data_IF_331405085172
#
_entry.id   IF_331405085172
#
_cell.length_a   1.000
_cell.length_b   1.000
_cell.length_c   1.000
_cell.angle_alpha   90.00
_cell.angle_beta   90.00
_cell.angle_gamma   90.00
#
_symmetry.space_group_name_H-M   'P 1'
#
loop_
_entity.id
_entity.type
_entity.pdbx_description
1 polymer ?
#
# COMPACT_ATOMS: atom_id res chain seq x y z
N UNK A 1 3.76 0.91 -1.27
CA UNK A 1 4.81 1.27 -2.63
C UNK A 1 4.61 2.62 -2.95
N UNK A 2 3.45 3.54 -3.40
CA UNK A 2 3.50 5.04 -4.10
C UNK A 2 4.17 5.70 -2.86
N UNK A 3 4.07 5.23 -1.40
CA UNK A 3 4.67 6.65 -0.73
C UNK A 3 6.18 6.09 -1.16
N UNK A 4 6.37 5.22 -1.08
CA UNK A 4 8.46 4.94 -1.65
C UNK A 4 8.70 5.67 -3.05
N UNK A 5 7.61 5.99 -3.50
CA UNK A 5 8.40 6.26 -5.00
C UNK A 5 8.00 7.75 -4.93
N UNK A 6 7.37 8.43 -3.96
CA UNK A 6 7.04 9.76 -3.76
C UNK A 6 8.46 10.25 -2.88
N UNK A 7 8.45 9.71 -1.66
CA UNK A 7 9.97 10.14 -0.95
C UNK A 7 11.13 9.04 -1.79
N UNK A 8 11.05 8.75 -2.62
CA UNK A 8 12.26 8.22 -3.88
C UNK A 8 13.40 7.41 -2.64
N UNK A 9 12.38 6.25 -1.78
CA UNK A 9 13.17 5.07 -1.50
C UNK A 9 12.72 4.06 -1.46
N UNK A 10 12.73 3.39 -2.53
CA UNK A 10 12.45 2.19 -3.40
C UNK A 10 13.44 1.60 -2.69
N UNK A 11 14.92 1.91 -3.01
CA UNK A 11 15.74 1.06 -3.76
C UNK A 11 16.13 0.38 -5.00
N UNK A 12 16.77 -0.57 -4.84
CA UNK A 12 17.09 -1.63 -6.08
C UNK A 12 15.21 -2.18 -6.07
N UNK A 13 15.48 -2.95 -7.62
CA UNK A 13 13.99 -3.47 -7.78
C UNK A 13 13.66 -4.77 -6.79
N UNK A 14 15.23 -5.51 -6.79
CA UNK A 14 15.29 -6.80 -5.78
C UNK A 14 14.99 -6.06 -4.32
N UNK A 15 15.65 -4.91 -3.90
CA UNK A 15 15.42 -4.34 -2.32
C UNK A 15 13.84 -4.41 -2.13
N UNK A 16 13.17 -3.84 -3.28
CA UNK A 16 12.19 -2.96 -3.39
C UNK A 16 11.14 -4.27 -2.92
N UNK A 17 11.23 -5.33 -3.75
CA UNK A 17 10.49 -6.87 -4.19
C UNK A 17 11.04 -7.22 -2.47
N UNK A 18 12.56 -7.37 -2.11
CA UNK A 18 12.55 -7.57 -0.41
C UNK A 18 11.59 -6.80 0.93
N UNK A 19 11.39 -5.88 0.48
CA UNK A 19 10.75 -4.97 1.66
C UNK A 19 9.68 -5.10 1.54
N UNK A 20 9.24 -5.02 -0.01
CA UNK A 20 7.64 -5.15 0.45
C UNK A 20 6.70 -6.76 0.26
N UNK A 21 7.94 -7.87 0.53
CA UNK A 21 7.96 -9.64 1.11
C UNK A 21 7.17 -10.20 -0.58
N UNK A 22 7.90 -9.84 -1.81
CA UNK A 22 7.20 -9.95 -2.93
C UNK A 22 8.43 -10.66 -3.68
N UNK A 23 8.04 -10.88 -4.99
CA UNK A 23 8.90 -11.45 -6.09
C UNK A 23 9.35 -9.63 -7.38
N UNK A 24 10.43 -9.96 -7.34
CA UNK A 24 10.92 -8.95 -8.50
C UNK A 24 9.67 -8.94 -9.46
N UNK A 25 8.84 -9.50 -10.16
CA UNK A 25 8.31 -9.79 -11.00
C UNK A 25 6.77 -9.08 -10.73
N UNK A 26 6.23 -9.28 -9.61
CA UNK A 26 5.19 -8.69 -8.62
C UNK A 26 5.18 -7.72 -8.69
N UNK A 27 6.58 -7.03 -8.27
CA UNK A 27 7.17 -5.23 -8.45
C UNK A 27 7.10 -4.95 -9.89
N UNK A 28 7.14 -5.41 -10.38
CA UNK A 28 6.93 -5.15 -11.86
C UNK A 28 5.20 -4.92 -12.72
N UNK A 29 4.52 -6.31 -11.85
CA UNK A 29 3.23 -5.85 -12.15
C UNK A 29 2.81 -4.83 -11.52
N UNK A 30 2.75 -4.61 -9.87
CA UNK A 30 2.73 -3.25 -9.27
C UNK A 30 2.90 -2.14 -10.22
N UNK A 31 3.92 -1.73 -10.57
CA UNK A 31 4.85 -0.73 -11.20
C UNK A 31 3.65 -0.63 -12.30
N UNK A 32 3.13 -1.14 -13.30
CA UNK A 32 2.55 -1.17 -14.28
C UNK A 32 1.07 -1.09 -14.23
N UNK A 33 0.97 -1.16 -13.39
CA UNK A 33 -0.57 -1.13 -12.66
C UNK A 33 -0.57 0.13 -11.90
N UNK A 34 0.33 0.53 -11.52
CA UNK A 34 0.30 1.96 -11.66
C UNK A 34 0.09 3.14 -13.03
N UNK A 35 0.84 2.29 -13.86
CA UNK A 35 1.08 3.39 -15.01
C UNK A 35 -0.25 3.33 -15.94
N UNK A 36 -1.36 1.94 -15.60
CA UNK A 36 -2.34 1.95 -16.09
C UNK A 36 -3.73 2.96 -15.49
N UNK A 37 -3.11 3.91 -14.11
CA UNK A 37 -3.51 4.50 -13.95
C UNK A 37 -3.19 6.50 -13.94
N UNK A 38 -2.26 6.26 -15.24
CA UNK A 38 -1.70 7.36 -15.93
C UNK A 38 -0.49 7.83 -15.14
N UNK A 39 0.25 6.89 -14.31
CA UNK A 39 1.65 7.49 -13.34
C UNK A 39 2.52 7.06 -13.98
N UNK A 40 3.41 7.95 -14.79
CA UNK A 40 4.82 8.26 -15.16
C UNK A 40 5.42 7.80 -14.68
N UNK A 41 6.59 6.44 -14.39
CA UNK A 41 7.30 6.01 -13.00
C UNK A 41 8.55 5.81 -13.98
N UNK A 42 9.85 6.08 -13.59
CA UNK A 42 10.81 5.70 -14.12
C UNK A 42 12.13 5.63 -13.04
N UNK A 43 12.83 4.75 -13.92
CA UNK A 43 13.87 4.35 -12.34
C UNK A 43 15.49 5.21 -12.47
N UNK A 44 15.73 5.39 -11.64
CA UNK A 44 17.07 6.08 -11.06
C UNK A 44 18.17 5.47 -10.81
N UNK A 45 19.09 4.90 -11.73
CA UNK A 45 20.19 4.03 -11.45
C UNK A 45 20.89 4.53 -10.76
N UNK A 46 21.34 6.04 -11.01
CA UNK A 46 22.08 6.77 -9.48
C UNK A 46 21.46 6.77 -8.14
N UNK A 47 20.58 7.28 -8.48
CA UNK A 47 19.64 7.22 -7.20
C UNK A 47 19.07 6.11 -6.34
N UNK A 48 19.40 5.22 -7.21
CA UNK A 48 18.93 3.68 -6.89
C UNK A 48 17.44 3.49 -6.11
N UNK A 49 16.44 4.39 -6.88
CA UNK A 49 14.75 4.61 -6.36
C UNK A 49 14.29 5.16 -7.83
N UNK A 50 12.63 4.81 -7.40
CA UNK A 50 11.63 5.11 -8.78
C UNK A 50 11.15 5.77 -7.74
N UNK A 51 10.72 6.93 -9.03
CA UNK A 51 10.14 8.16 -8.95
C UNK A 51 9.20 8.65 -10.28
N UNK A 52 8.21 9.46 -9.64
CA UNK A 52 7.72 10.07 -10.49
C UNK A 52 7.73 10.88 -11.76
N UNK A 53 7.14 10.89 -12.81
CA UNK A 53 7.34 12.32 -13.80
C UNK A 53 6.12 13.20 -13.94
N UNK A 54 5.25 12.79 -13.47
CA UNK A 54 4.23 13.41 -13.68
C UNK A 54 3.62 13.65 -11.89
N UNK A 55 2.54 14.75 -11.93
CA UNK A 55 1.93 14.51 -10.89
C UNK A 55 1.07 13.57 -10.77
N UNK A 56 1.39 12.92 -9.74
CA UNK A 56 0.54 11.45 -9.66
C UNK A 56 0.59 11.38 -7.79
N UNK A 57 -1.13 11.36 -7.77
CA UNK A 57 -1.61 11.26 -6.09
C UNK A 57 -2.25 9.85 -6.33
N UNK A 58 -2.15 8.32 -5.40
CA UNK A 58 -2.88 7.69 -5.35
C UNK A 58 -3.97 7.55 -3.95
N UNK A 59 -4.82 8.14 -4.27
CA UNK A 59 -6.03 7.61 -2.93
C UNK A 59 -6.75 6.51 -3.02
N UNK A 60 -6.67 5.83 -1.92
CA UNK A 60 -7.19 4.42 -1.63
C UNK A 60 -7.97 4.44 -0.31
N UNK A 61 -9.10 4.20 -0.69
CA UNK A 61 -10.12 4.40 0.51
C UNK A 61 -10.71 2.82 0.51
N UNK A 62 -10.72 2.04 2.08
CA UNK A 62 -11.12 0.89 1.93
C UNK A 62 -11.97 1.07 3.30
N UNK A 63 -13.57 0.92 2.74
CA UNK A 63 -14.61 0.74 3.54
C UNK A 63 -14.76 -0.66 4.29
N UNK A 64 -14.65 -1.11 5.65
CA UNK A 64 -15.16 -2.58 5.90
C UNK A 64 -16.57 -1.97 7.32
N UNK A 65 -17.57 -2.38 6.89
CA UNK A 65 -18.56 -2.79 6.99
C UNK A 65 -18.79 -4.09 7.95
N UNK A 66 -18.84 -4.41 9.23
CA UNK A 66 -19.02 -5.80 9.89
C UNK A 66 -20.52 -5.61 9.41
N UNK A 67 -21.35 -6.61 8.90
CA UNK A 67 -22.45 -7.03 9.20
C UNK A 67 -22.60 -8.06 10.15
N UNK A 68 -23.06 -7.71 11.72
CA UNK A 68 -23.22 -8.78 12.50
C UNK A 68 -24.70 -9.03 12.19
N UNK A 69 -25.27 -10.06 11.41
CA UNK A 69 -26.59 -10.44 10.99
C UNK A 69 -27.08 -11.01 12.58
N UNK A 70 -27.23 -10.20 13.75
CA UNK A 70 -27.27 -10.62 14.71
C UNK A 70 -28.12 -9.38 15.68
N UNK A 71 -29.64 -8.94 15.54
CA UNK A 71 -30.19 -8.63 16.55
C UNK A 71 -30.28 -10.23 17.19
N UNK A 72 -30.05 -9.76 18.52
CA UNK A 72 -29.95 -10.48 19.91
C UNK A 72 -28.89 -11.90 19.59
N UNK A 73 -27.64 -12.03 20.61
CA UNK A 73 -27.81 -12.56 21.77
C UNK A 73 -26.75 -12.05 22.47
N UNK A 74 -26.77 -11.35 23.51
CA UNK A 74 -25.15 -11.78 24.19
C UNK A 74 -24.73 -12.87 24.77
N UNK A 75 -23.63 -13.16 23.82
CA UNK A 75 -23.18 -14.31 24.60
C UNK A 75 -21.20 -14.22 24.80
N UNK A 76 -20.94 -13.65 25.69
CA UNK A 76 -19.40 -13.52 26.19
C UNK A 76 -18.94 -14.92 26.59
N UNK A 77 -17.72 -14.53 25.83
CA UNK A 77 -16.98 -16.13 25.99
C UNK A 77 -15.75 -15.96 25.00
N UNK A 78 -14.81 -15.10 25.24
CA UNK A 78 -13.15 -14.80 24.69
C UNK A 78 -13.00 -13.95 24.01
N UNK A 79 -12.94 -12.72 24.47
CA UNK A 79 -12.41 -11.64 24.05
C UNK A 79 -10.89 -11.06 23.63
N UNK A 80 -11.16 -11.15 21.98
CA UNK A 80 -9.94 -10.19 21.60
C UNK A 80 -10.32 -9.30 21.26
N UNK A 81 -10.02 -8.19 22.10
CA UNK A 81 -10.29 -6.34 21.54
C UNK A 81 -9.28 -6.31 21.34
N UNK A 82 -9.45 -6.07 19.80
CA UNK A 82 -8.38 -5.46 18.64
C UNK A 82 -8.41 -3.89 18.97
N UNK A 83 -7.62 -3.13 19.95
CA UNK A 83 -7.55 -1.99 19.93
C UNK A 83 -7.29 -0.92 19.01
N UNK A 84 -7.94 0.02 18.53
CA UNK A 84 -8.57 0.71 17.53
C UNK A 84 -7.42 2.11 17.92
N UNK A 85 -6.26 1.80 16.88
CA UNK A 85 -5.10 2.55 16.48
C UNK A 85 -5.45 3.13 15.45
N UNK A 86 -6.75 4.26 15.67
CA UNK A 86 -6.93 5.01 13.96
C UNK A 86 -5.97 6.41 14.39
N UNK A 87 -4.88 6.25 13.33
CA UNK A 87 -4.04 7.45 13.06
C UNK A 87 -4.46 7.41 12.02
N UNK A 88 -5.41 8.86 12.19
CA UNK A 88 -6.06 10.07 11.54
C UNK A 88 -4.36 10.34 11.84
N UNK A 89 -3.86 10.83 11.03
CA UNK A 89 -2.78 12.33 10.54
C UNK A 89 -3.59 13.35 9.78
N UNK A 90 -3.24 14.49 10.98
CA UNK A 90 -4.04 15.49 10.11
C UNK A 90 -2.94 16.35 9.40
#
# INVERSE_FOLDING_TARGET
MHNLIIIEKTGTPKELANLMKLSERSIHLLLDQLKDYNAHIRYSRSRKTYYYINYFDLKISVTIKILTDNETSNIYGGTYFLQNNLFVAI
#
